data_IF_120886947903
#
_entry.id   IF_120886947903
#
_cell.length_a   1.000
_cell.length_b   1.000
_cell.length_c   1.000
_cell.angle_alpha   90.00
_cell.angle_beta   90.00
_cell.angle_gamma   90.00
#
_symmetry.space_group_name_H-M   'P 1'
#
loop_
_entity.id
_entity.type
_entity.pdbx_description
1 polymer ?
#
# COMPACT_ATOMS: atom_id res chain seq x y z
N UNK A 1 -42.57 -25.41 -19.03
CA UNK A 1 -41.01 -24.77 -19.31
C UNK A 1 -41.11 -23.82 -17.73
N UNK A 2 -40.49 -25.05 -17.10
CA UNK A 2 -40.65 -24.17 -15.61
C UNK A 2 -39.11 -23.68 -15.37
N UNK A 3 -39.22 -22.27 -15.23
CA UNK A 3 -38.32 -21.19 -15.09
C UNK A 3 -38.09 -21.41 -13.15
N UNK A 4 -36.50 -22.33 -13.10
CA UNK A 4 -36.19 -22.30 -11.96
C UNK A 4 -35.81 -20.85 -11.76
N UNK A 5 -36.40 -20.71 -10.13
CA UNK A 5 -36.29 -19.31 -9.18
C UNK A 5 -34.72 -19.56 -8.95
N UNK A 6 -33.38 -18.19 -8.90
CA UNK A 6 -32.35 -18.29 -8.29
C UNK A 6 -32.54 -18.01 -6.77
N UNK A 7 -31.94 -19.03 -6.05
CA UNK A 7 -31.58 -19.09 -4.80
C UNK A 7 -31.37 -17.68 -4.00
N UNK A 8 -32.03 -17.59 -2.59
CA UNK A 8 -31.47 -16.25 -1.96
C UNK A 8 -30.12 -15.97 -1.71
N UNK A 9 -30.00 -14.54 -1.80
CA UNK A 9 -28.74 -13.81 -2.44
C UNK A 9 -28.34 -13.99 -0.65
N UNK A 10 -27.00 -14.52 -0.29
CA UNK A 10 -26.01 -15.04 0.84
C UNK A 10 -26.10 -13.55 1.37
N UNK A 11 -26.52 -12.93 3.10
CA UNK A 11 -26.04 -11.98 3.45
C UNK A 11 -24.47 -11.64 3.60
N UNK A 12 -23.50 -10.79 3.07
CA UNK A 12 -22.39 -9.96 3.01
C UNK A 12 -22.40 -9.76 4.05
N UNK A 13 -20.87 -9.59 5.27
CA UNK A 13 -21.16 -8.55 6.01
C UNK A 13 -20.47 -7.81 5.80
N UNK A 14 -20.97 -6.67 5.29
CA UNK A 14 -20.65 -5.13 5.01
C UNK A 14 -19.96 -4.27 6.19
N UNK A 15 -20.68 -4.51 6.81
CA UNK A 15 -20.35 -3.72 8.38
C UNK A 15 -19.46 -4.36 9.28
N UNK A 16 -19.03 -2.92 9.94
CA UNK A 16 -17.89 -3.20 11.01
C UNK A 16 -18.76 -3.52 12.25
N UNK A 17 -18.24 -4.57 12.99
CA UNK A 17 -18.72 -5.06 14.83
C UNK A 17 -19.15 -3.69 15.32
N UNK A 18 -20.06 -3.65 16.54
CA UNK A 18 -19.95 -3.11 17.06
C UNK A 18 -18.56 -2.81 18.79
N UNK A 19 -18.34 -3.87 18.60
CA UNK A 19 -17.67 -4.12 19.35
C UNK A 19 -15.86 -3.71 19.39
N UNK A 20 -15.69 -3.05 18.01
CA UNK A 20 -14.37 -2.67 17.63
C UNK A 20 -13.91 -1.76 18.39
N UNK A 21 -13.12 -1.54 19.27
CA UNK A 21 -12.05 -0.50 20.29
C UNK A 21 -10.48 -0.60 19.77
N UNK A 22 -10.69 1.22 19.23
CA UNK A 22 -8.99 0.74 18.71
C UNK A 22 -8.09 1.18 19.78
N UNK A 23 -7.25 0.62 19.32
CA UNK A 23 -5.67 0.56 20.61
C UNK A 23 -5.34 1.88 20.52
N UNK A 24 -4.73 1.92 21.84
CA UNK A 24 -3.84 3.32 22.56
C UNK A 24 -3.07 4.08 21.53
N UNK A 25 -1.93 3.48 20.81
CA UNK A 25 -1.10 3.73 20.15
C UNK A 25 -1.52 3.98 18.53
N UNK A 26 -2.77 4.00 18.46
CA UNK A 26 -3.74 4.29 17.07
C UNK A 26 -3.73 5.87 16.87
N UNK A 27 -3.61 6.66 16.20
CA UNK A 27 -3.81 8.08 16.04
C UNK A 27 -4.79 8.27 14.43
N UNK A 28 -5.17 9.19 14.35
CA UNK A 28 -5.96 9.39 13.09
C UNK A 28 -5.28 10.32 12.71
N UNK A 29 -4.00 11.25 12.94
CA UNK A 29 -3.53 12.39 12.53
C UNK A 29 -3.10 12.07 11.33
N UNK A 30 -3.03 13.43 10.86
CA UNK A 30 -2.82 13.25 9.46
C UNK A 30 -1.23 12.65 8.84
N UNK A 31 -0.17 12.08 7.86
CA UNK A 31 0.48 11.71 7.93
C UNK A 31 1.33 13.26 7.65
N UNK A 32 2.79 13.33 8.55
CA UNK A 32 3.02 14.54 8.01
C UNK A 32 3.74 14.63 6.75
N UNK A 33 4.02 16.14 6.43
CA UNK A 33 3.88 16.80 5.36
C UNK A 33 5.22 16.36 4.29
N UNK A 34 5.22 15.49 3.36
CA UNK A 34 6.55 15.51 3.00
C UNK A 34 7.26 16.86 2.81
N UNK A 35 8.71 16.45 3.06
CA UNK A 35 9.38 16.78 3.19
C UNK A 35 10.85 16.79 2.23
N UNK A 36 11.15 18.38 1.09
CA UNK A 36 11.51 18.12 0.28
C UNK A 36 13.21 17.69 0.55
N UNK A 37 13.42 16.09 -0.57
CA UNK A 37 14.77 15.79 -0.51
C UNK A 37 15.81 16.99 -0.94
N UNK A 38 17.05 16.88 0.00
CA UNK A 38 17.91 17.46 -0.70
C UNK A 38 19.12 16.69 -1.45
N UNK A 39 19.61 17.00 -2.28
CA UNK A 39 20.02 15.76 -3.04
C UNK A 39 21.50 15.83 -2.60
N UNK A 40 22.42 14.71 -1.75
CA UNK A 40 23.56 14.84 -0.86
C UNK A 40 24.42 15.12 -2.63
N UNK A 41 25.41 15.41 -2.17
CA UNK A 41 26.76 15.01 -3.11
C UNK A 41 27.23 13.28 -3.77
N UNK A 42 27.09 13.38 -4.90
CA UNK A 42 26.98 12.05 -4.98
C UNK A 42 28.28 11.76 -5.94
N UNK A 43 29.39 10.90 -5.50
CA UNK A 43 30.48 10.77 -6.04
C UNK A 43 29.99 9.81 -7.17
N UNK A 44 29.49 9.16 -7.24
CA UNK A 44 29.09 8.10 -8.33
C UNK A 44 28.03 8.69 -9.35
N UNK A 45 27.28 9.48 -8.89
CA UNK A 45 26.21 10.33 -9.41
C UNK A 45 24.86 9.08 -9.72
N UNK A 46 24.84 8.45 -8.61
CA UNK A 46 23.45 7.04 -8.64
C UNK A 46 22.64 7.69 -7.59
N UNK A 47 21.42 8.78 -7.89
CA UNK A 47 20.67 9.20 -6.45
C UNK A 47 19.60 7.88 -6.07
N UNK A 48 19.83 7.61 -4.88
CA UNK A 48 18.98 6.59 -4.17
C UNK A 48 17.41 6.90 -3.85
N UNK A 49 16.91 7.57 -4.21
CA UNK A 49 15.55 7.78 -4.56
C UNK A 49 15.28 6.27 -6.28
N UNK A 50 16.14 6.26 -6.68
CA UNK A 50 16.27 4.87 -7.35
C UNK A 50 15.94 3.46 -6.66
N UNK A 51 15.17 3.54 -5.67
CA UNK A 51 14.62 2.24 -5.35
C UNK A 51 13.75 1.75 -7.06
N UNK A 52 14.53 1.24 -7.97
CA UNK A 52 13.85 0.40 -8.96
C UNK A 52 15.18 -0.23 -9.93
N UNK A 53 16.55 0.72 -10.21
CA UNK A 53 17.53 0.74 -10.69
C UNK A 53 18.99 0.42 -10.85
N UNK A 54 18.76 -1.03 -10.14
CA UNK A 54 19.52 -2.12 -9.06
C UNK A 54 20.45 -2.87 -10.55
N UNK A 55 21.36 -2.60 -11.21
CA UNK A 55 21.55 -3.13 -12.12
C UNK A 55 23.19 -4.42 -12.16
N UNK A 56 23.68 -5.61 -12.12
CA UNK A 56 24.25 -6.30 -12.09
C UNK A 56 24.84 -6.86 -13.07
N UNK A 57 25.98 -6.34 -13.49
CA UNK A 57 26.67 -7.43 -15.03
C UNK A 57 25.87 -6.49 -15.92
N UNK A 58 25.06 -5.46 -16.10
CA UNK A 58 24.16 -5.00 -17.15
C UNK A 58 22.75 -5.89 -16.81
N UNK A 59 22.29 -6.22 -16.01
CA UNK A 59 21.10 -6.61 -15.86
C UNK A 59 20.41 -6.06 -14.61
N UNK A 60 19.03 -5.67 -15.29
CA UNK A 60 18.48 -4.97 -14.23
C UNK A 60 17.75 -6.18 -13.44
N UNK A 61 17.74 -5.61 -12.07
CA UNK A 61 17.04 -6.85 -10.53
C UNK A 61 15.93 -5.62 -10.56
N UNK A 62 14.98 -6.44 -9.26
CA UNK A 62 13.67 -5.68 -8.58
C UNK A 62 13.90 -7.10 -7.77
N UNK A 63 12.89 -6.27 -6.78
CA UNK A 63 12.16 -7.25 -5.88
C UNK A 63 11.14 -7.48 -5.52
#
# INVERSE_FOLDING_TARGET
>A
MDKQTPPAATPRMTQRPAGFAKPEHWTNEPAPTPKAVTPGEDPDGIDPTRFGDWEKNGIAIDF
#
